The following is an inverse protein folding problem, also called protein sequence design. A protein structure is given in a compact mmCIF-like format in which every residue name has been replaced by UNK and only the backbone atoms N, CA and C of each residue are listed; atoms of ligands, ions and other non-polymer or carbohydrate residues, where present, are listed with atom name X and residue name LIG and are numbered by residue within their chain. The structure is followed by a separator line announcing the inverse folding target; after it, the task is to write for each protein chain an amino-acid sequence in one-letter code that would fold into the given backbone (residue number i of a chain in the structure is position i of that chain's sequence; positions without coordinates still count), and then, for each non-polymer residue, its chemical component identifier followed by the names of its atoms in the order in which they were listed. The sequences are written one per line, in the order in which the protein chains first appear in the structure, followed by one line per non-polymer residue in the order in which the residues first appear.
data_IF_732153282556
#
_entry.id   IF_732153282556
#
_cell.length_a   1.000
_cell.length_b   1.000
_cell.length_c   1.000
_cell.angle_alpha   90.00
_cell.angle_beta   90.00
_cell.angle_gamma   90.00
#
_symmetry.space_group_name_H-M   'P 1'
#
loop_
_entity.id
_entity.type
_entity.pdbx_description
1 polymer ?
#
# COMPACT_ATOMS: atom_id res chain seq x y z
N UNK A 1 -8.26 -18.35 13.79
CA UNK A 1 -8.71 -17.12 12.97
C UNK A 1 -8.88 -17.30 11.66
N UNK A 2 -10.13 -17.14 11.28
CA UNK A 2 -9.98 -17.34 9.55
C UNK A 2 -9.91 -16.09 9.18
N UNK A 3 -9.49 -15.84 7.60
CA UNK A 3 -9.05 -14.64 6.71
C UNK A 3 -10.01 -13.80 6.69
N UNK A 4 -10.11 -12.76 5.83
CA UNK A 4 -11.05 -11.21 5.30
C UNK A 4 -11.85 -12.48 4.43
N UNK A 5 -13.52 -12.24 4.48
CA UNK A 5 -13.50 -13.14 2.88
C UNK A 5 -13.26 -12.27 2.02
N UNK A 6 -13.72 -12.77 0.37
CA UNK A 6 -13.46 -12.36 -0.67
C UNK A 6 -13.93 -11.34 -1.07
N UNK A 7 -15.14 -10.97 -0.68
CA UNK A 7 -15.86 -9.76 -0.62
C UNK A 7 -15.48 -8.32 0.03
N UNK A 8 -14.96 -8.95 1.26
CA UNK A 8 -13.96 -7.81 2.10
C UNK A 8 -12.81 -7.24 1.15
N UNK A 9 -11.76 -8.36 0.82
CA UNK A 9 -10.94 -8.10 0.12
C UNK A 9 -11.08 -7.42 -1.44
N UNK A 10 -12.15 -7.80 -2.13
CA UNK A 10 -12.54 -6.67 -2.71
C UNK A 10 -13.07 -5.38 -2.48
N UNK A 11 -13.72 -5.15 -1.63
CA UNK A 11 -13.96 -3.70 -1.20
C UNK A 11 -12.78 -3.04 -0.71
N UNK A 12 -11.85 -3.60 -0.03
CA UNK A 12 -10.41 -3.03 0.60
C UNK A 12 -10.07 -2.55 -0.90
N UNK A 13 -9.66 -3.62 -1.74
CA UNK A 13 -9.00 -3.13 -3.05
C UNK A 13 -9.61 -2.28 -3.64
N UNK A 14 -10.91 -2.01 -3.70
CA UNK A 14 -11.43 -0.76 -4.75
C UNK A 14 -11.76 0.30 -4.11
N UNK A 15 -11.61 0.36 -2.62
CA UNK A 15 -11.43 1.65 -1.71
C UNK A 15 -10.07 1.78 -1.72
N UNK A 16 -9.07 1.32 -1.57
CA UNK A 16 -7.44 1.95 -2.23
C UNK A 16 -7.07 2.50 -3.40
N UNK A 17 -7.63 1.91 -4.61
CA UNK A 17 -7.67 1.96 -5.34
C UNK A 17 -8.42 3.78 -5.84
N UNK A 18 -9.50 3.64 -5.29
CA UNK A 18 -10.23 4.84 -5.45
C UNK A 18 -10.01 6.06 -4.64
N UNK A 19 -9.45 5.91 -3.09
CA UNK A 19 -9.00 6.92 -2.18
C UNK A 19 -7.50 7.11 -2.40
N UNK A 20 -6.71 6.11 -2.00
CA UNK A 20 -4.92 6.06 -2.15
C UNK A 20 -4.52 6.27 -2.80
N UNK A 21 -4.33 5.27 -3.37
CA UNK A 21 -3.77 4.85 -5.30
C UNK A 21 -4.31 6.07 -6.40
N UNK A 22 -5.26 6.59 -5.98
CA UNK A 22 -5.87 7.58 -7.68
C UNK A 22 -5.13 8.80 -7.99
N UNK A 23 -4.61 8.28 -9.27
CA UNK A 23 -3.52 9.54 -10.11
C UNK A 23 -2.10 8.71 -10.07
N UNK A 24 -1.99 7.59 -9.15
CA UNK A 24 -0.40 7.09 -9.14
C UNK A 24 0.16 6.20 -10.07
N UNK A 25 0.87 6.27 -10.70
CA UNK A 25 1.45 5.20 -12.19
C UNK A 25 1.64 3.58 -10.76
N UNK A 26 0.77 2.76 -11.20
CA UNK A 26 0.92 1.33 -11.35
C UNK A 26 2.15 0.63 -11.75
N UNK A 27 3.41 0.32 -11.08
CA UNK A 27 4.71 -0.13 -11.81
C UNK A 27 3.88 -1.83 -11.85
N UNK A 28 3.10 -2.23 -11.23
CA UNK A 28 2.94 -3.89 -11.68
C UNK A 28 2.09 -3.94 -13.06
N UNK A 29 3.22 -4.57 -13.55
CA UNK A 29 2.91 -4.79 -15.16
C UNK A 29 2.41 -6.51 -15.68
N UNK A 30 2.34 -7.19 -14.42
CA UNK A 30 1.98 -8.47 -14.59
C UNK A 30 2.98 -9.60 -14.13
N UNK A 31 3.72 -9.03 -13.37
CA UNK A 31 5.53 -9.72 -12.67
C UNK A 31 4.56 -10.04 -11.25
N UNK A 32 3.69 -9.60 -10.88
CA UNK A 32 2.83 -10.18 -9.23
C UNK A 32 1.65 -10.33 -9.83
N UNK A 33 0.33 -10.26 -8.74
CA UNK A 33 -0.54 -10.85 -8.73
C UNK A 33 -1.34 -9.17 -9.03
N UNK A 34 -2.04 -9.17 -9.77
CA UNK A 34 -3.20 -7.64 -10.71
C UNK A 34 -3.97 -7.36 -9.55
N UNK A 35 -3.92 -7.62 -8.29
CA UNK A 35 -4.43 -6.83 -6.75
C UNK A 35 -3.42 -6.13 -6.11
N UNK A 36 -2.44 -6.81 -6.36
CA UNK A 36 -0.75 -5.94 -5.82
C UNK A 36 -0.62 -4.53 -6.70
N UNK A 37 -0.60 -3.50 -6.28
CA UNK A 37 -0.08 -2.25 -6.43
C UNK A 37 1.40 -1.73 -6.16
N UNK A 38 2.28 -1.66 -7.25
CA UNK A 38 3.46 -1.57 -6.59
C UNK A 38 4.03 -0.16 -7.63
N UNK A 39 4.34 0.63 -6.55
CA UNK A 39 4.48 2.44 -6.59
C UNK A 39 6.50 2.68 -6.13
N UNK A 40 6.76 3.60 -7.46
CA UNK A 40 8.39 3.96 -6.68
C UNK A 40 8.07 5.09 -5.78
N UNK A 41 9.78 5.55 -4.71
CA UNK A 41 9.76 5.91 -3.51
C UNK A 41 8.86 7.25 -3.83
N UNK A 42 8.51 8.46 -4.35
CA UNK A 42 7.74 9.28 -4.67
C UNK A 42 6.72 8.93 -4.58
N UNK A 43 5.75 8.08 -5.50
CA UNK A 43 4.30 8.34 -5.73
C UNK A 43 4.15 6.95 -3.95
N UNK A 44 5.08 6.24 -3.89
CA UNK A 44 5.18 5.42 -2.24
C UNK A 44 4.41 6.46 -1.30
N UNK A 45 5.77 7.69 -1.45
CA UNK A 45 5.59 8.47 0.18
C UNK A 45 3.86 9.04 -0.06
N UNK A 46 3.55 9.58 -1.25
CA UNK A 46 1.86 9.70 -1.29
C UNK A 46 1.43 8.68 -0.78
N UNK A 47 1.44 7.31 -0.85
CA UNK A 47 0.86 6.38 -0.45
C UNK A 47 0.62 6.89 1.15
N UNK A 48 1.83 6.11 1.38
CA UNK A 48 1.77 6.46 3.04
C UNK A 48 0.92 7.80 3.60
N UNK A 49 1.44 9.12 2.59
CA UNK A 49 0.31 10.65 3.31
C UNK A 49 -1.16 10.16 3.72
N UNK A 50 -1.82 9.54 2.11
CA UNK A 50 -3.18 9.24 1.90
C UNK A 50 -4.01 8.06 2.71
N UNK A 51 -2.75 7.43 3.35
CA UNK A 51 -3.15 6.10 4.69
C UNK A 51 -2.97 6.84 5.39
N UNK A 52 -2.41 7.91 6.07
CA UNK A 52 -2.45 8.71 7.34
C UNK A 52 -3.65 9.11 7.37
N UNK A 53 -3.73 10.68 6.32
CA UNK A 53 -5.01 11.07 6.35
C UNK A 53 -6.14 10.20 6.64
N UNK A 54 -6.58 9.53 5.77
CA UNK A 54 -7.68 7.96 5.69
C UNK A 54 -7.65 7.32 7.25
N UNK A 55 -6.96 7.18 8.06
CA UNK A 55 -6.25 5.94 9.13
C UNK A 55 -6.40 4.95 8.46
N UNK A 56 -5.72 4.47 7.56
CA UNK A 56 -5.48 2.90 7.06
C UNK A 56 -4.25 2.57 7.52
N UNK A 57 -3.98 1.62 8.33
CA UNK A 57 -2.43 0.88 8.99
C UNK A 57 -1.95 0.17 7.72
N UNK A 58 -0.59 0.87 7.22
CA UNK A 58 0.14 -0.08 6.49
C UNK A 58 0.82 -0.98 7.57
N UNK A 59 0.43 -2.47 6.91
CA UNK A 59 0.91 -3.79 8.09
C UNK A 59 2.23 -4.27 7.85
N UNK A 60 2.52 -3.93 6.66
CA UNK A 60 4.15 -4.69 5.68
C UNK A 60 3.99 -3.92 4.35
N UNK A 61 5.41 -3.89 4.34
CA UNK A 61 6.10 -3.48 3.10
C UNK A 61 7.21 -4.28 2.38
N UNK A 62 6.71 -5.01 1.17
CA UNK A 62 8.06 -5.26 0.33
C UNK A 62 8.61 -4.18 -0.92
N UNK A 63 10.01 -4.52 -0.56
CA UNK A 63 10.57 -3.90 -1.30
C UNK A 63 11.19 -4.76 -2.84
N UNK A 64 11.31 -4.28 -3.86
CA UNK A 64 11.13 -5.33 -4.90
C UNK A 64 12.58 -4.28 -5.92
N UNK A 65 13.67 -5.01 -6.38
CA UNK A 65 14.47 -4.20 -7.54
C UNK A 65 13.59 -5.02 -9.21
N UNK A 66 14.18 -4.34 -10.26
CA UNK A 66 13.76 -4.80 -11.31
C UNK A 66 12.47 -5.07 -10.89
N UNK A 67 11.73 -4.78 -10.52
CA UNK A 67 10.42 -5.61 -10.40
C UNK A 67 10.24 -6.50 -10.21
N UNK A 68 11.10 -7.84 -10.02
CA UNK A 68 11.06 -9.25 -9.72
C UNK A 68 11.57 -9.62 -8.54
N UNK A 69 12.65 -8.99 -8.01
CA UNK A 69 14.24 -9.16 -6.97
C UNK A 69 13.42 -8.65 -5.64
N UNK A 70 12.94 -9.57 -4.99
CA UNK A 70 12.83 -9.04 -3.44
C UNK A 70 13.90 -8.58 -2.68
N UNK A 71 14.05 -7.64 -2.10
CA UNK A 71 15.14 -6.38 -1.83
C UNK A 71 15.01 -6.58 -0.21
N UNK A 72 13.33 -6.89 0.28
CA UNK A 72 13.43 -6.39 1.51
C UNK A 72 12.27 -6.83 1.71
N UNK A 73 11.37 -7.25 3.11
CA UNK A 73 10.07 -7.12 3.97
C UNK A 73 10.54 -6.63 5.31
N UNK A 74 9.19 -5.65 5.78
CA UNK A 74 9.59 -5.02 7.14
C UNK A 74 7.36 -5.20 7.37
N UNK A 75 7.53 -5.77 8.26
CA UNK A 75 6.33 -5.87 9.05
C UNK A 75 6.94 -5.08 10.46
N UNK A 76 6.03 -4.50 10.38
CA UNK A 76 6.31 -3.10 11.96
C UNK A 76 4.66 -3.87 13.23
N UNK A 77 4.68 -4.15 14.11
CA UNK A 77 4.18 -3.90 15.42
C UNK A 77 3.62 -2.76 15.78
N UNK A 78 4.53 -1.20 15.33
CA UNK A 78 4.58 -0.21 15.90
C UNK A 78 3.42 0.35 14.91
N UNK A 79 2.39 1.51 15.89
CA UNK A 79 1.73 2.06 15.50
C UNK A 79 1.86 3.04 15.08
N UNK A 80 1.64 4.28 13.15
CA UNK A 80 2.13 4.81 13.07
C UNK A 80 2.84 4.79 11.49
N UNK A 81 3.09 5.91 10.89
CA UNK A 81 3.65 5.67 9.91
C UNK A 81 5.30 6.02 9.52
N UNK A 82 5.94 6.62 10.63
CA UNK A 82 7.50 7.18 10.68
C UNK A 82 8.18 5.76 10.25
N UNK A 83 8.30 4.29 10.70
CA UNK A 83 9.10 3.37 10.02
C UNK A 83 9.33 3.21 8.53
N UNK A 84 7.57 3.08 7.90
CA UNK A 84 7.21 2.99 6.55
C UNK A 84 8.22 3.94 5.66
N UNK A 85 8.28 5.38 6.42
CA UNK A 85 8.70 6.80 5.63
C UNK A 85 9.98 6.33 5.99
N UNK A 86 10.69 5.86 6.59
CA UNK A 86 12.48 5.13 6.93
C UNK A 86 12.46 4.67 5.78
N UNK A 87 11.87 3.14 5.75
CA UNK A 87 12.00 2.47 4.73
C UNK A 87 12.59 3.36 3.60
N UNK A 88 11.36 3.80 2.85
CA UNK A 88 10.97 4.48 1.49
C UNK A 88 12.74 5.55 1.36
N UNK A 89 12.54 6.14 2.37
CA UNK A 89 14.25 6.89 2.24
C UNK A 89 15.48 6.39 2.53
N UNK A 90 15.93 4.73 2.64
CA UNK A 90 16.58 3.87 2.54
C UNK A 90 16.83 3.95 0.64
N UNK A 91 15.85 3.82 0.10
CA UNK A 91 15.85 3.44 -1.53
C UNK A 91 15.40 4.48 -1.98
N UNK A 92 15.02 6.02 -1.41
CA UNK A 92 15.16 7.18 -1.89
C UNK A 92 16.19 7.34 -3.38
N UNK A 93 16.55 7.63 -4.36
CA UNK A 93 16.64 7.57 -5.74
C UNK A 93 17.65 6.63 -5.93
N UNK A 94 17.20 5.51 -5.68
CA UNK A 94 17.66 4.27 -6.44
C UNK A 94 16.51 3.88 -7.72
N UNK A 95 17.03 3.78 -8.48
CA UNK A 95 16.41 3.13 -9.94
C UNK A 95 15.99 1.68 -9.82
N UNK A 96 14.64 1.74 -10.27
CA UNK A 96 14.41 0.19 -10.86
C UNK A 96 14.01 -0.46 -9.29
N UNK A 97 13.57 0.20 -8.15
CA UNK A 97 13.18 -0.39 -6.73
C UNK A 97 11.48 0.36 -7.09
N UNK A 98 10.77 -0.59 -6.28
CA UNK A 98 9.49 -0.49 -6.46
C UNK A 98 8.98 -1.05 -4.92
N UNK A 99 7.83 -0.59 -4.10
CA UNK A 99 7.28 -1.43 -2.85
C UNK A 99 5.71 -1.25 -3.47
N UNK A 100 5.42 -2.29 -2.58
CA UNK A 100 4.31 -2.99 -2.67
C UNK A 100 3.77 -2.99 -1.25
N UNK A 101 2.72 -3.10 -0.42
CA UNK A 101 2.33 -3.01 0.60
C UNK A 101 0.98 -3.99 1.55
N UNK A 102 0.81 -4.50 2.15
CA UNK A 102 -0.13 -4.66 2.82
C UNK A 102 -1.21 -3.99 4.07
N UNK A 103 -2.30 -3.59 3.65
CA UNK A 103 -3.15 -2.23 4.29
C UNK A 103 -3.96 -3.28 5.61
N UNK A 104 -4.06 -2.35 6.60
CA UNK A 104 -5.29 -2.62 6.93
C UNK A 104 -6.53 -1.40 6.71
N UNK A 105 -7.07 -1.90 6.41
CA UNK A 105 -8.16 -0.94 6.11
C UNK A 105 -9.49 -1.03 7.34
N UNK A 106 -9.74 -0.17 7.86
CA UNK A 106 -10.90 0.04 9.10
C UNK A 106 -12.11 -0.29 8.73
N UNK A 107 -13.10 -0.92 9.35
CA UNK A 107 -14.06 -0.97 8.64
C UNK A 107 -15.11 0.34 9.02
N UNK A 108 -15.29 0.90 9.49
CA UNK A 108 -15.79 2.29 9.44
C UNK A 108 -15.14 3.23 8.51
N UNK A 109 -13.92 3.39 8.25
CA UNK A 109 -13.65 4.42 7.14
C UNK A 109 -13.95 3.59 5.59
N UNK A 110 -14.35 2.38 5.54
CA UNK A 110 -15.11 2.14 4.29
C UNK A 110 -16.49 2.05 4.06
N UNK A 111 -17.47 2.21 5.33
CA UNK A 111 -18.93 2.53 5.69
C UNK A 111 -19.13 4.31 5.93
N UNK A 112 -17.84 5.05 6.43
CA UNK A 112 -18.14 6.58 6.37
C UNK A 112 -17.77 6.79 4.85
N UNK A 113 -17.20 6.18 4.27
CA UNK A 113 -17.10 6.48 2.75
C UNK A 113 -18.02 6.26 1.62
N UNK A 114 -18.95 5.31 2.16
CA UNK A 114 -20.48 5.13 1.28
C UNK A 114 -21.25 5.72 1.42
N UNK A 115 -20.82 6.58 3.04
CA UNK A 115 -22.25 7.62 3.00
C UNK A 115 -21.88 8.81 2.47
N UNK A 116 -20.98 9.37 1.91
CA UNK A 116 -20.38 10.51 1.10
C UNK A 116 -20.62 10.36 -0.23
N UNK A 117 -21.19 9.31 -0.89
CA UNK A 117 -21.37 9.43 -2.44
C UNK A 117 -23.09 9.48 -2.67
#
# INVERSE_FOLDING_TARGET
MQGPSKDRIAKDTAFLQKRVFYGLPNLNIGYDSSLISHFDANSFSHVIDRCELLGIRIIGVEVFSNRIELLNVEISPEDGYEWVRRLVQRYKGQQNVSFSATYGVPKDVLESSATRS
#
